data_IF_724312120276
#
_entry.id   IF_724312120276
#
_cell.length_a   1.000
_cell.length_b   1.000
_cell.length_c   1.000
_cell.angle_alpha   90.00
_cell.angle_beta   90.00
_cell.angle_gamma   90.00
#
_symmetry.space_group_name_H-M   'P 1'
#
loop_
_entity.id
_entity.type
_entity.pdbx_description
1 polymer ?
#
# COMPACT_ATOMS: atom_id res chain seq x y z
N UNK A 1 -14.46 -31.18 -9.68
CA UNK A 1 -15.59 -30.81 -10.59
C UNK A 1 -14.20 -29.35 -10.87
N UNK A 2 -14.35 -29.18 -12.08
CA UNK A 2 -13.69 -27.74 -12.53
C UNK A 2 -13.51 -26.21 -12.41
N UNK A 3 -13.77 -26.18 -10.77
CA UNK A 3 -13.86 -25.34 -10.35
C UNK A 3 -13.87 -25.35 -8.67
N UNK A 4 -12.97 -26.43 -8.21
CA UNK A 4 -11.96 -26.48 -7.33
C UNK A 4 -10.39 -26.14 -7.49
N UNK A 5 -9.78 -25.65 -6.32
CA UNK A 5 -8.13 -24.61 -6.53
C UNK A 5 -7.11 -26.22 -7.17
N UNK A 6 -8.12 -27.58 -7.19
CA UNK A 6 -6.87 -28.32 -7.38
C UNK A 6 -7.35 -28.90 -9.05
N UNK A 7 -8.49 -28.63 -9.48
CA UNK A 7 -8.55 -29.03 -10.85
C UNK A 7 -9.15 -27.51 -11.41
N UNK A 8 -9.12 -26.90 -11.56
CA UNK A 8 -9.57 -25.39 -12.38
C UNK A 8 -8.79 -25.16 -13.97
N UNK A 9 -10.61 -25.27 -14.21
CA UNK A 9 -10.79 -25.20 -15.53
C UNK A 9 -10.30 -26.45 -16.65
N UNK A 10 -9.41 -27.47 -16.07
CA UNK A 10 -9.02 -28.13 -16.81
C UNK A 10 -8.84 -29.88 -15.69
N UNK A 11 -8.53 -31.05 -15.95
CA UNK A 11 -8.21 -32.18 -15.04
C UNK A 11 -7.08 -31.70 -14.32
N UNK A 12 -6.61 -31.38 -13.05
CA UNK A 12 -5.10 -31.95 -12.55
C UNK A 12 -4.23 -30.40 -12.96
N UNK A 13 -5.32 -29.29 -13.01
CA UNK A 13 -4.96 -27.98 -12.91
C UNK A 13 -4.87 -27.71 -11.64
N UNK A 14 -3.73 -27.31 -11.05
CA UNK A 14 -3.98 -26.76 -10.03
C UNK A 14 -3.38 -25.33 -9.83
N UNK A 15 -4.29 -24.69 -9.10
CA UNK A 15 -3.83 -23.05 -9.35
C UNK A 15 -2.62 -22.56 -8.55
N UNK A 16 -1.99 -21.79 -9.13
CA UNK A 16 -0.34 -21.64 -8.38
C UNK A 16 -0.72 -20.52 -7.07
N UNK A 17 0.20 -20.79 -5.67
CA UNK A 17 0.21 -20.57 -4.52
C UNK A 17 0.99 -19.83 -4.68
N UNK A 18 0.78 -18.68 -4.17
CA UNK A 18 2.13 -17.34 -3.49
C UNK A 18 1.67 -17.55 -2.18
N UNK A 19 2.55 -16.34 -2.08
CA UNK A 19 2.90 -16.02 -0.51
C UNK A 19 1.69 -14.22 -0.42
N UNK A 20 0.98 -15.25 1.34
CA UNK A 20 0.20 -13.92 1.62
C UNK A 20 -1.09 -13.67 0.88
N UNK A 21 -1.45 -14.75 -0.03
CA UNK A 21 -2.45 -14.83 -0.65
C UNK A 21 -3.43 -16.24 -0.64
N UNK A 22 -4.68 -15.84 -0.95
CA UNK A 22 -5.50 -17.00 -0.96
C UNK A 22 -6.15 -17.37 -2.69
N UNK A 23 -6.25 -18.52 -3.17
CA UNK A 23 -6.70 -18.99 -4.17
C UNK A 23 -8.06 -19.24 -4.47
N UNK A 24 -8.77 -18.59 -5.34
CA UNK A 24 -10.39 -19.56 -5.87
C UNK A 24 -10.62 -19.96 -7.02
N UNK A 25 -11.30 -20.88 -7.67
CA UNK A 25 -11.47 -21.09 -8.78
C UNK A 25 -13.07 -21.20 -9.68
N UNK A 26 -14.04 -19.70 -9.28
CA UNK A 26 -15.89 -19.68 -9.16
C UNK A 26 -16.04 -19.66 -10.54
N UNK A 27 -15.11 -19.18 -11.89
CA UNK A 27 -15.59 -19.58 -13.08
C UNK A 27 -14.61 -20.39 -14.07
N UNK A 28 -13.93 -21.33 -13.32
CA UNK A 28 -12.60 -22.55 -14.13
C UNK A 28 -11.30 -21.57 -14.53
N UNK A 29 -11.02 -20.21 -13.89
CA UNK A 29 -9.97 -19.80 -14.09
C UNK A 29 -9.18 -19.51 -12.30
N UNK A 30 -7.81 -19.81 -12.31
CA UNK A 30 -7.45 -19.30 -10.94
C UNK A 30 -7.42 -17.84 -10.70
N UNK A 31 -7.95 -17.38 -9.52
CA UNK A 31 -8.06 -16.27 -9.13
C UNK A 31 -7.48 -15.96 -7.84
N UNK A 32 -6.67 -14.77 -7.58
CA UNK A 32 -5.52 -14.98 -6.33
C UNK A 32 -6.50 -13.49 -5.38
N UNK A 33 -6.30 -13.73 -4.20
CA UNK A 33 -6.53 -12.83 -3.57
C UNK A 33 -5.78 -12.21 -2.45
N UNK A 34 -5.14 -11.24 -2.48
CA UNK A 34 -4.28 -11.24 -0.89
C UNK A 34 -4.98 -11.24 0.21
N UNK A 35 -4.13 -12.14 1.43
CA UNK A 35 -4.47 -12.33 2.83
C UNK A 35 -4.71 -11.59 3.58
N UNK A 36 -6.08 -11.40 4.48
CA UNK A 36 -5.84 -10.11 5.51
C UNK A 36 -5.00 -8.75 5.64
N UNK A 37 -4.66 -8.24 5.80
CA UNK A 37 -3.70 -7.36 6.13
C UNK A 37 -2.23 -7.23 5.10
N UNK A 38 -2.58 -7.88 3.68
CA UNK A 38 -1.52 -8.12 2.94
C UNK A 38 -2.51 -7.08 1.51
N UNK A 39 -1.48 -6.33 0.50
CA UNK A 39 -1.84 -5.76 -0.57
C UNK A 39 -0.98 -6.08 -1.93
N UNK A 40 -1.62 -6.64 -3.13
CA UNK A 40 -0.90 -6.34 -4.12
C UNK A 40 -0.56 -5.11 -4.73
N UNK A 41 1.10 -4.58 -4.76
CA UNK A 41 1.55 -3.38 -4.82
C UNK A 41 1.80 -2.87 -6.11
N UNK A 42 1.80 -4.24 -7.18
CA UNK A 42 2.25 -3.55 -8.69
C UNK A 42 1.24 -4.05 -9.41
N UNK A 43 0.02 -4.77 -8.77
CA UNK A 43 -1.02 -4.84 -9.58
C UNK A 43 -1.10 -5.78 -10.37
N UNK A 44 -0.17 -6.97 -10.34
CA UNK A 44 0.22 -8.74 -10.69
C UNK A 44 -0.57 -9.20 -9.88
N UNK A 45 -1.72 -9.76 -10.69
CA UNK A 45 -2.09 -10.87 -10.21
C UNK A 45 -1.55 -12.19 -10.17
N UNK A 46 -0.50 -12.28 -10.48
CA UNK A 46 0.50 -13.40 -11.34
C UNK A 46 1.62 -13.73 -10.28
N UNK A 47 1.52 -13.27 -9.01
CA UNK A 47 2.63 -13.05 -7.84
C UNK A 47 1.78 -12.95 -6.56
N UNK A 48 3.05 -12.81 -5.62
CA UNK A 48 2.86 -12.55 -4.12
C UNK A 48 1.89 -11.28 -3.74
N UNK A 49 1.39 -11.27 -2.27
CA UNK A 49 1.04 -9.71 -2.45
C UNK A 49 2.46 -9.15 -1.14
N UNK A 50 2.59 -8.32 -2.15
CA UNK A 50 4.37 -7.62 -1.60
C UNK A 50 4.06 -7.04 -0.69
N UNK A 51 2.97 -6.79 0.38
CA UNK A 51 2.90 -5.45 1.30
C UNK A 51 2.15 -5.94 2.28
N UNK A 52 2.77 -6.10 3.50
CA UNK A 52 2.26 -6.39 5.01
C UNK A 52 1.74 -5.13 5.56
N UNK A 53 0.66 -4.95 5.56
CA UNK A 53 -0.22 -2.97 5.51
C UNK A 53 0.39 -2.66 7.08
N UNK A 54 0.06 -3.89 7.89
CA UNK A 54 0.50 -4.12 9.48
C UNK A 54 1.90 -3.78 9.54
N UNK A 55 2.65 -3.42 9.03
CA UNK A 55 4.27 -3.23 8.97
C UNK A 55 4.39 -1.66 8.65
N UNK A 56 5.27 -0.82 10.04
CA UNK A 56 5.79 0.40 9.86
C UNK A 56 6.66 0.37 8.39
N UNK A 57 6.80 -0.19 7.51
CA UNK A 57 7.75 0.04 6.26
C UNK A 57 6.76 0.04 5.11
N UNK A 58 5.40 -0.28 5.34
CA UNK A 58 4.31 -0.10 4.11
C UNK A 58 3.44 1.25 4.90
N UNK A 59 3.15 1.63 6.56
CA UNK A 59 2.32 2.50 6.79
C UNK A 59 0.82 2.50 6.21
N UNK A 60 0.08 1.26 5.88
CA UNK A 60 -0.80 0.65 5.77
C UNK A 60 -1.09 0.78 4.12
N UNK A 61 -0.09 1.26 3.60
CA UNK A 61 -0.21 1.46 2.23
C UNK A 61 0.73 0.66 0.99
N UNK A 62 0.74 0.53 0.01
CA UNK A 62 1.81 0.01 -1.15
C UNK A 62 2.54 1.44 -1.19
N UNK A 63 4.00 1.35 -0.98
CA UNK A 63 4.54 2.58 -0.76
C UNK A 63 5.04 3.41 0.17
N UNK A 64 3.92 3.09 1.03
CA UNK A 64 3.74 4.27 1.87
C UNK A 64 4.95 4.15 3.18
N UNK A 65 5.50 5.02 3.90
CA UNK A 65 6.02 5.54 4.59
C UNK A 65 5.75 6.23 6.10
N UNK A 66 5.48 5.73 7.27
CA UNK A 66 5.28 6.04 8.58
C UNK A 66 5.87 7.33 8.18
N UNK A 67 5.36 8.41 9.23
CA UNK A 67 6.36 9.75 9.48
C UNK A 67 6.15 10.14 10.94
N UNK A 68 7.08 10.61 11.61
CA UNK A 68 6.54 10.67 12.81
C UNK A 68 6.48 12.75 13.10
N UNK A 69 5.87 12.22 14.41
CA UNK A 69 4.67 13.74 14.50
C UNK A 69 4.93 14.58 14.40
N UNK A 70 6.43 14.70 14.98
CA UNK A 70 7.23 16.22 15.29
C UNK A 70 8.04 16.77 14.54
N UNK A 71 7.97 15.51 12.96
CA UNK A 71 8.59 15.97 11.70
C UNK A 71 7.47 17.20 11.04
N UNK A 72 8.69 18.56 10.42
CA UNK A 72 8.14 19.03 9.56
C UNK A 72 8.60 18.81 8.62
N UNK A 73 7.06 18.71 7.66
CA UNK A 73 6.92 18.60 6.14
C UNK A 73 6.61 19.95 5.48
N UNK A 74 7.56 20.00 4.51
CA UNK A 74 7.66 21.16 3.30
C UNK A 74 6.50 21.05 2.55
N UNK A 75 5.07 22.46 2.63
CA UNK A 75 4.51 22.12 1.64
C UNK A 75 4.82 23.14 0.44
N UNK A 76 3.73 23.23 -0.17
CA UNK A 76 4.19 23.65 -1.64
C UNK A 76 3.73 25.01 -1.90
N UNK A 77 2.82 25.30 -0.81
CA UNK A 77 2.56 27.04 -0.62
C UNK A 77 4.17 27.81 0.01
N UNK A 78 5.24 27.02 0.19
CA UNK A 78 6.71 27.56 0.55
C UNK A 78 6.39 27.36 2.21
N UNK A 79 5.58 26.71 2.71
CA UNK A 79 5.17 26.80 4.69
C UNK A 79 6.02 25.53 4.73
N UNK A 80 6.13 25.53 6.19
CA UNK A 80 6.70 24.06 6.93
C UNK A 80 5.34 23.96 7.71
N UNK A 81 5.01 22.36 8.13
CA UNK A 81 4.00 22.24 8.92
C UNK A 81 4.47 20.74 9.21
N UNK A 82 4.20 20.72 10.72
CA UNK A 82 4.65 19.17 11.42
C UNK A 82 3.20 18.42 10.93
N UNK A 83 3.75 17.30 10.45
CA UNK A 83 3.14 16.13 10.73
C UNK A 83 1.54 15.84 10.71
N UNK A 84 1.85 15.93 12.66
CA UNK A 84 0.55 15.61 13.08
C UNK A 84 -0.65 17.00 12.42
N UNK A 85 -0.51 17.91 12.14
CA UNK A 85 -1.35 18.64 11.93
C UNK A 85 -1.40 18.58 10.00
N UNK A 86 -0.87 18.08 9.25
CA UNK A 86 -1.39 17.87 8.22
C UNK A 86 -3.14 17.30 8.55
N UNK A 87 -3.38 17.51 6.62
CA UNK A 87 -4.65 16.92 6.39
C UNK A 87 -4.87 16.45 5.22
N UNK A 88 -6.18 15.59 5.04
CA UNK A 88 -6.05 14.56 3.54
C UNK A 88 -6.64 16.52 2.29
N UNK A 89 -5.78 15.89 1.54
CA UNK A 89 -5.88 17.19 0.71
C UNK A 89 -4.50 18.12 0.68
N UNK A 90 -3.65 18.37 1.63
CA UNK A 90 -2.57 19.11 1.93
C UNK A 90 -1.93 18.39 0.72
N UNK A 91 -0.90 19.67 0.33
CA UNK A 91 -0.24 19.24 -1.00
C UNK A 91 1.36 19.74 -0.57
N UNK A 92 2.23 18.45 -0.75
CA UNK A 92 3.36 19.10 0.07
C UNK A 92 4.63 18.07 -1.34
N UNK A 93 6.12 18.93 -1.06
CA UNK A 93 6.65 18.33 -2.11
C UNK A 93 7.72 17.10 -1.62
N UNK A 94 7.64 15.86 -1.96
CA UNK A 94 8.47 14.78 -2.46
C UNK A 94 9.65 15.30 -2.35
N UNK A 95 11.19 15.17 -1.41
CA UNK A 95 12.43 15.43 -1.48
C UNK A 95 13.12 14.17 -1.36
N UNK A 96 14.51 14.22 -2.14
CA UNK A 96 15.48 12.28 -1.95
C UNK A 96 16.44 13.12 -0.54
N UNK A 97 17.35 12.27 -0.25
CA UNK A 97 17.82 12.26 0.97
C UNK A 97 18.84 13.47 0.88
N UNK A 98 19.10 13.98 -0.15
CA UNK A 98 19.97 15.31 -0.14
C UNK A 98 18.93 17.06 -0.67
N UNK A 99 17.53 16.32 0.32
CA UNK A 99 16.70 18.04 0.46
C UNK A 99 16.39 18.53 -1.13
N UNK A 100 16.29 17.90 -1.97
CA UNK A 100 15.80 18.03 -3.95
C UNK A 100 14.37 18.00 -3.84
N UNK A 101 13.83 18.24 -4.39
CA UNK A 101 12.69 18.16 -4.92
C UNK A 101 12.63 16.85 -6.26
N UNK A 102 12.08 15.78 -5.59
CA UNK A 102 11.85 14.71 -6.76
C UNK A 102 10.63 14.46 -7.51
N UNK A 103 9.83 15.20 -6.54
CA UNK A 103 7.90 15.40 -7.09
C UNK A 103 7.26 16.57 -6.56
N UNK A 104 6.72 17.48 -7.44
CA UNK A 104 6.63 18.74 -7.41
C UNK A 104 4.65 18.77 -6.47
N UNK A 105 4.31 17.77 -6.58
CA UNK A 105 2.72 18.16 -6.01
C UNK A 105 2.66 16.83 -5.45
N UNK A 106 2.31 16.07 -4.34
CA UNK A 106 2.02 14.97 -3.45
C UNK A 106 1.04 15.24 -2.57
N UNK A 107 -0.03 14.42 -3.07
CA UNK A 107 -1.33 14.79 -2.29
C UNK A 107 -1.35 13.46 -1.07
N UNK A 108 -1.43 14.14 0.34
CA UNK A 108 -0.94 13.35 1.37
C UNK A 108 -2.75 12.77 1.79
N UNK A 109 -2.65 11.16 2.19
CA UNK A 109 -3.82 10.92 2.52
C UNK A 109 -3.15 10.82 3.84
N UNK A 110 -4.12 11.32 4.57
CA UNK A 110 -3.70 10.55 6.32
C UNK A 110 -4.86 10.01 6.84
N UNK A 111 -3.96 8.91 6.99
CA UNK A 111 -5.32 7.80 7.89
C UNK A 111 -5.40 8.01 9.40
N UNK A 112 -6.18 8.58 9.88
CA UNK A 112 -5.55 8.16 11.49
C UNK A 112 -6.15 7.41 12.39
N UNK A 113 -5.23 6.57 12.91
CA UNK A 113 -5.35 5.56 13.63
C UNK A 113 -5.84 6.26 14.69
N UNK A 114 -6.85 5.53 15.14
CA UNK A 114 -7.05 6.19 16.71
C UNK A 114 -6.60 5.80 17.97
N UNK A 115 -5.56 5.19 17.69
CA UNK A 115 -4.62 5.09 18.71
C UNK A 115 -3.06 4.81 18.80
N UNK A 116 -2.42 5.61 17.42
CA UNK A 116 -1.66 5.80 16.79
C UNK A 116 -0.94 7.56 17.31
N UNK A 117 0.04 7.31 18.33
CA UNK A 117 0.74 8.71 18.79
C UNK A 117 1.36 9.09 17.60
N UNK A 118 1.15 10.14 16.46
CA UNK A 118 1.30 10.76 15.79
C UNK A 118 1.69 10.29 13.90
N UNK A 119 1.55 8.92 13.67
CA UNK A 119 1.70 9.22 12.36
C UNK A 119 0.75 9.18 11.35
N UNK A 120 1.51 9.55 10.23
CA UNK A 120 0.34 9.81 8.97
C UNK A 120 1.24 9.18 7.83
N UNK A 121 0.57 9.26 6.56
CA UNK A 121 0.85 8.01 5.38
C UNK A 121 1.01 8.90 4.34
N UNK A 122 1.84 8.12 3.35
CA UNK A 122 2.30 9.59 2.26
C UNK A 122 1.89 8.38 0.91
N UNK A 123 0.80 8.54 0.39
CA UNK A 123 0.32 8.10 -0.94
C UNK A 123 0.76 8.59 -2.13
N UNK A 124 1.29 7.99 -2.77
CA UNK A 124 2.52 8.11 -4.45
C UNK A 124 1.49 7.23 -5.17
N UNK A 125 0.96 8.03 -5.92
CA UNK A 125 -0.33 7.43 -7.44
C UNK A 125 0.76 7.04 -8.43
#
# INVERSE_FOLDING_TARGET
TRYTTSHCGSCNYVCPSYAHSSQSCPTGICVMSCDTGYSNCDGSITNDCEADLSSTSTCGACGGACFHGDELVSMISGEYKEAIHLLSGDRVYSLNEQNQIIEDEVIMMVHKEPNATGYGEKHTY
#
